data_IF_708302799137
#
_entry.id   IF_708302799137
#
_cell.length_a   1.000
_cell.length_b   1.000
_cell.length_c   1.000
_cell.angle_alpha   90.00
_cell.angle_beta   90.00
_cell.angle_gamma   90.00
#
_symmetry.space_group_name_H-M   'P 1'
#
loop_
_entity.id
_entity.type
_entity.pdbx_description
1 polymer ?
#
# COMPACT_ATOMS: atom_id res chain seq x y z
N UNK A 1 -32.95 18.03 1.02
CA UNK A 1 -32.37 17.55 2.33
C UNK A 1 -31.65 16.21 1.50
N UNK A 2 -30.14 16.40 1.27
CA UNK A 2 -29.32 15.85 0.83
C UNK A 2 -28.86 14.39 1.92
N UNK A 3 -29.75 13.51 1.52
CA UNK A 3 -29.09 12.25 2.72
C UNK A 3 -27.36 12.05 3.26
N UNK A 4 -27.07 12.13 4.50
CA UNK A 4 -25.96 11.85 4.89
C UNK A 4 -25.01 10.73 4.22
N UNK A 5 -24.05 10.66 3.60
CA UNK A 5 -23.91 9.78 2.62
C UNK A 5 -23.66 8.18 3.78
N UNK A 6 -23.97 7.31 3.41
CA UNK A 6 -23.43 5.63 4.28
C UNK A 6 -22.72 6.32 4.89
N UNK A 7 -22.46 5.52 6.13
CA UNK A 7 -21.59 5.36 6.71
C UNK A 7 -20.02 4.90 6.36
N UNK A 8 -20.30 3.55 5.45
CA UNK A 8 -18.85 3.12 5.19
C UNK A 8 -18.30 3.93 3.78
N UNK A 9 -19.39 4.88 3.16
CA UNK A 9 -18.68 5.63 1.99
C UNK A 9 -17.94 7.07 3.11
N UNK A 10 -18.45 7.49 4.25
CA UNK A 10 -17.47 8.35 4.74
C UNK A 10 -16.35 7.49 5.32
N UNK A 11 -16.14 6.37 5.95
CA UNK A 11 -15.18 5.81 6.16
C UNK A 11 -14.22 5.66 5.22
N UNK A 12 -14.24 5.37 3.94
CA UNK A 12 -13.52 5.31 2.81
C UNK A 12 -13.19 6.45 2.43
N UNK A 13 -13.70 7.61 2.17
CA UNK A 13 -13.38 8.80 2.02
C UNK A 13 -12.14 9.20 3.04
N UNK A 14 -12.29 8.75 4.53
CA UNK A 14 -11.69 9.39 5.76
C UNK A 14 -10.42 8.58 5.82
N UNK A 15 -9.84 6.96 4.83
CA UNK A 15 -9.00 6.80 4.14
C UNK A 15 -8.56 7.01 3.71
N UNK A 16 -8.89 7.62 2.52
CA UNK A 16 -8.74 7.77 1.83
C UNK A 16 -7.49 9.35 1.67
N UNK A 17 -8.37 10.49 2.73
CA UNK A 17 -7.94 11.38 3.18
C UNK A 17 -6.33 11.47 4.21
N UNK A 18 -6.33 10.12 4.90
CA UNK A 18 -5.29 9.71 5.92
C UNK A 18 -4.37 9.59 5.17
N UNK A 19 -4.43 8.44 4.15
CA UNK A 19 -3.56 8.27 2.80
C UNK A 19 -2.86 9.30 2.19
N UNK A 20 -3.38 10.54 2.34
CA UNK A 20 -2.80 11.37 1.34
C UNK A 20 -2.22 12.36 2.90
N UNK A 21 -2.53 12.15 3.62
CA UNK A 21 -1.51 13.07 4.89
C UNK A 21 -0.60 12.37 4.99
N UNK A 22 -0.70 10.67 4.90
CA UNK A 22 0.16 9.78 5.34
C UNK A 22 1.57 10.27 3.97
N UNK A 23 1.51 10.23 2.87
CA UNK A 23 2.23 10.69 1.38
C UNK A 23 2.64 12.33 2.25
N UNK A 24 2.06 13.70 2.31
CA UNK A 24 2.43 14.18 2.51
C UNK A 24 3.63 14.23 3.77
N UNK A 25 3.44 14.29 4.76
CA UNK A 25 4.43 13.76 5.97
C UNK A 25 5.68 12.62 5.86
N UNK A 26 5.14 11.95 5.36
CA UNK A 26 6.47 10.65 4.88
C UNK A 26 7.48 11.61 3.73
N UNK A 27 7.24 12.88 2.95
CA UNK A 27 7.83 13.65 1.98
C UNK A 27 9.04 14.36 2.74
N UNK A 28 8.31 14.69 4.45
CA UNK A 28 9.07 15.61 5.29
C UNK A 28 9.51 15.19 6.09
N UNK A 29 9.60 13.65 6.64
CA UNK A 29 10.18 12.94 7.24
C UNK A 29 11.71 13.16 6.90
N UNK A 30 12.42 12.98 8.23
CA UNK A 30 13.94 12.45 8.24
C UNK A 30 13.85 11.30 8.19
N UNK A 31 15.10 10.43 6.99
CA UNK A 31 15.11 9.42 6.77
C UNK A 31 15.15 8.40 7.11
N UNK A 32 15.89 8.07 8.66
CA UNK A 32 15.06 7.04 9.13
C UNK A 32 13.43 6.87 9.40
N UNK A 33 13.09 7.78 10.22
CA UNK A 33 11.66 7.93 10.35
C UNK A 33 11.07 7.41 9.15
N UNK A 34 11.26 8.16 8.20
CA UNK A 34 10.22 7.93 6.72
C UNK A 34 10.96 6.25 6.34
N UNK A 35 11.81 5.32 6.51
CA UNK A 35 12.12 4.05 6.33
C UNK A 35 11.10 3.30 7.32
N UNK A 36 10.75 3.91 8.25
CA UNK A 36 10.27 3.10 9.79
C UNK A 36 8.86 3.24 9.38
N UNK A 37 8.08 4.34 8.56
CA UNK A 37 7.16 4.70 8.08
C UNK A 37 7.07 3.29 6.82
N UNK A 38 7.76 3.74 5.73
CA UNK A 38 7.81 2.63 4.80
C UNK A 38 7.74 1.32 5.78
N UNK A 39 8.41 0.97 6.24
CA UNK A 39 8.46 -0.49 7.01
C UNK A 39 7.06 -0.87 7.04
N UNK A 40 6.67 0.20 7.85
CA UNK A 40 5.36 -0.31 8.31
C UNK A 40 4.03 -0.09 7.41
N UNK A 41 4.20 0.77 6.43
CA UNK A 41 3.21 0.86 5.25
C UNK A 41 3.08 -0.37 4.22
N UNK A 42 4.29 -1.18 4.53
CA UNK A 42 4.81 -2.65 3.44
C UNK A 42 4.36 -3.62 4.23
N UNK A 43 4.43 -3.77 5.19
CA UNK A 43 3.83 -4.70 5.90
C UNK A 43 2.65 -5.81 5.72
N UNK A 44 3.26 -7.01 5.25
CA UNK A 44 2.03 -8.07 4.82
C UNK A 44 1.52 -8.66 5.65
N UNK A 45 1.73 -8.54 7.08
CA UNK A 45 0.76 -9.26 7.51
C UNK A 45 -0.36 -8.33 8.67
N UNK A 46 0.28 -7.07 8.73
CA UNK A 46 -0.78 -6.03 9.73
C UNK A 46 -0.77 -4.62 8.59
N UNK A 47 -0.16 -4.39 7.64
CA UNK A 47 0.18 -3.14 6.78
C UNK A 47 -0.43 -2.36 6.08
N UNK A 48 -0.28 -2.05 5.77
CA UNK A 48 -1.77 -0.89 4.86
C UNK A 48 -1.84 -1.50 3.19
N UNK A 49 -0.62 -1.58 3.19
CA UNK A 49 -0.83 -2.82 1.89
C UNK A 49 -1.34 -3.88 1.81
N UNK A 50 -1.68 -4.72 2.61
CA UNK A 50 -2.08 -6.26 2.99
C UNK A 50 -3.50 -5.56 2.91
N UNK A 51 -4.00 -4.39 4.04
CA UNK A 51 -5.46 -3.92 4.06
C UNK A 51 -5.79 -3.58 2.85
N UNK A 52 -5.70 -3.21 1.97
CA UNK A 52 -5.71 -2.54 0.60
C UNK A 52 -5.96 -4.11 -0.39
N UNK A 53 -5.35 -4.76 -0.31
CA UNK A 53 -5.16 -5.92 -1.17
C UNK A 53 -6.58 -6.82 -0.35
N UNK A 54 -6.64 -6.77 0.51
CA UNK A 54 -7.69 -7.30 1.45
C UNK A 54 -9.03 -6.80 0.99
N UNK A 55 -8.98 -5.27 1.08
CA UNK A 55 -10.27 -4.68 0.43
C UNK A 55 -10.58 -4.65 -1.13
N UNK A 56 -9.44 -5.02 -1.95
CA UNK A 56 -9.64 -5.22 -3.60
C UNK A 56 -10.52 -6.27 -3.62
N UNK A 57 -9.62 -7.65 -2.85
CA UNK A 57 -10.20 -9.10 -2.84
C UNK A 57 -11.62 -9.50 -2.26
N UNK A 58 -12.10 -8.76 -1.39
CA UNK A 58 -12.98 -8.74 -0.95
C UNK A 58 -14.21 -7.97 -2.18
N UNK A 59 -13.93 -6.92 -2.64
CA UNK A 59 -14.73 -6.14 -3.87
C UNK A 59 -14.76 -7.19 -5.06
N UNK A 60 -13.72 -7.53 -5.26
CA UNK A 60 -13.68 -8.70 -6.14
C UNK A 60 -14.89 -9.77 -6.23
N UNK A 61 -14.65 -10.58 -4.92
CA UNK A 61 -15.39 -11.53 -4.50
C UNK A 61 -16.93 -11.06 -4.60
N UNK A 62 -17.52 -9.60 -3.95
CA UNK A 62 -18.55 -8.89 -4.29
C UNK A 62 -19.12 -8.78 -5.44
N UNK A 63 -18.06 -8.46 -6.81
CA UNK A 63 -18.27 -7.99 -7.99
C UNK A 63 -18.62 -8.86 -8.65
N UNK A 64 -18.22 -10.18 -8.46
CA UNK A 64 -18.72 -11.61 -8.98
C UNK A 64 -19.98 -12.17 -8.99
N UNK A 65 -20.68 -12.06 -7.43
CA UNK A 65 -21.57 -12.43 -7.41
C UNK A 65 -22.88 -11.50 -8.04
N UNK A 66 -22.42 -10.30 -7.78
CA UNK A 66 -23.32 -8.87 -8.17
C UNK A 66 -23.31 -9.52 -10.33
N UNK A 67 -22.50 -9.88 -10.54
CA UNK A 67 -21.58 -10.79 -12.08
C UNK A 67 -23.00 -11.47 -12.24
N UNK A 68 -22.59 -12.51 -11.57
CA UNK A 68 -23.39 -13.31 -11.77
C UNK A 68 -25.09 -13.46 -11.62
N UNK A 69 -25.73 -12.30 -10.91
CA UNK A 69 -27.02 -11.84 -11.14
C UNK A 69 -27.45 -11.06 -12.21
N UNK A 70 -26.27 -10.69 -12.64
CA UNK A 70 -26.91 -9.39 -13.94
C UNK A 70 -26.66 -8.23 -13.54
N UNK A 71 -26.55 -7.81 -12.51
CA UNK A 71 -25.95 -6.41 -11.87
C UNK A 71 -24.84 -5.53 -12.62
N UNK A 72 -23.84 -6.40 -12.45
CA UNK A 72 -22.62 -5.19 -13.06
C UNK A 72 -21.90 -6.41 -14.15
N UNK A 73 -21.34 -5.70 -14.72
CA UNK A 73 -20.69 -6.45 -16.07
C UNK A 73 -19.71 -7.16 -15.07
N UNK A 74 -19.09 -8.14 -15.97
CA UNK A 74 -18.23 -9.22 -15.63
C UNK A 74 -16.49 -8.75 -15.82
N UNK A 75 -16.52 -8.00 -16.89
CA UNK A 75 -15.25 -7.22 -16.95
C UNK A 75 -14.99 -6.12 -15.29
N UNK A 76 -15.75 -5.95 -14.43
CA UNK A 76 -15.30 -5.17 -12.67
C UNK A 76 -14.86 -6.28 -12.52
N UNK A 77 -15.49 -7.36 -12.53
CA UNK A 77 -14.97 -8.53 -11.21
C UNK A 77 -13.23 -8.78 -11.85
N UNK A 78 -13.46 -9.54 -13.29
CA UNK A 78 -12.49 -9.39 -13.80
C UNK A 78 -11.29 -8.51 -13.66
N UNK A 79 -11.45 -7.20 -13.39
CA UNK A 79 -10.86 -6.15 -13.15
C UNK A 79 -9.90 -6.14 -11.75
N UNK A 80 -11.38 -5.91 -10.83
CA UNK A 80 -11.31 -6.35 -9.04
C UNK A 80 -9.99 -7.21 -9.08
N UNK A 81 -10.48 -8.90 -9.50
CA UNK A 81 -9.55 -9.87 -9.03
C UNK A 81 -7.94 -9.76 -9.39
N UNK A 82 -8.16 -9.25 -11.17
CA UNK A 82 -6.61 -8.93 -11.75
C UNK A 82 -5.51 -7.90 -10.31
N UNK A 83 -6.50 -6.52 -10.22
CA UNK A 83 -5.73 -5.74 -9.34
C UNK A 83 -5.91 -6.39 -7.94
N UNK A 84 -5.91 -7.53 -7.69
CA UNK A 84 -6.07 -7.94 -5.88
C UNK A 84 -4.32 -8.71 -6.58
N UNK A 85 -4.79 -10.01 -7.09
CA UNK A 85 -3.89 -10.63 -7.55
C UNK A 85 -2.66 -9.84 -8.04
N UNK A 86 -2.43 -8.61 -8.22
CA UNK A 86 -1.30 -7.77 -9.10
C UNK A 86 -0.95 -7.32 -7.41
N UNK A 87 -1.75 -6.91 -6.84
CA UNK A 87 -1.19 -6.46 -5.29
C UNK A 87 -0.75 -7.33 -4.28
N UNK A 88 -1.42 -8.26 -4.56
CA UNK A 88 -0.57 -9.80 -3.89
C UNK A 88 0.68 -10.01 -4.42
N UNK A 89 0.71 -9.91 -5.49
CA UNK A 89 2.84 -10.16 -6.20
C UNK A 89 3.38 -9.03 -5.66
N UNK A 90 3.13 -7.98 -5.73
CA UNK A 90 3.74 -6.65 -5.46
C UNK A 90 4.18 -6.51 -3.84
N UNK A 91 3.14 -7.27 -3.10
CA UNK A 91 3.24 -7.48 -1.39
C UNK A 91 4.63 -8.23 -1.95
N UNK A 92 4.41 -9.38 -2.28
CA UNK A 92 5.37 -10.50 -2.24
C UNK A 92 6.96 -10.16 -2.43
N UNK A 93 6.83 -9.44 -3.97
CA UNK A 93 8.12 -8.79 -4.18
C UNK A 93 9.01 -7.77 -2.91
N UNK A 94 7.88 -7.12 -2.30
CA UNK A 94 8.45 -5.93 -0.52
C UNK A 94 8.51 -6.77 0.37
N UNK A 95 8.34 -7.24 0.82
CA UNK A 95 8.51 -9.11 1.93
C UNK A 95 9.83 -8.59 1.86
N UNK A 96 10.33 -9.53 0.91
CA UNK A 96 11.85 -10.00 0.38
C UNK A 96 12.78 -8.60 1.16
N UNK A 97 12.03 -7.21 1.09
CA UNK A 97 13.07 -6.30 1.72
C UNK A 97 12.60 -5.65 3.38
N UNK A 98 11.37 -6.11 3.35
CA UNK A 98 11.03 -6.18 4.91
C UNK A 98 11.63 -5.98 6.50
N UNK A 99 12.89 -7.40 5.95
CA UNK A 99 14.15 -7.23 6.94
C UNK A 99 14.90 -6.53 6.98
N UNK A 100 15.43 -6.06 5.62
CA UNK A 100 16.12 -4.50 5.58
C UNK A 100 15.55 -3.44 5.69
N UNK A 101 14.73 -2.86 5.41
CA UNK A 101 13.54 -1.94 5.97
C UNK A 101 13.94 -1.59 7.53
N UNK A 102 13.48 -2.77 8.36
CA UNK A 102 13.14 -2.72 9.56
C UNK A 102 14.72 -2.48 10.50
N UNK A 103 15.36 -3.30 10.11
CA UNK A 103 16.94 -2.98 10.54
C UNK A 103 17.41 -1.55 10.18
N UNK A 104 16.89 -1.06 8.38
CA UNK A 104 17.61 0.55 8.89
C UNK A 104 16.74 1.64 9.40
N UNK A 105 15.33 1.27 9.77
CA UNK A 105 14.70 1.98 10.41
C UNK A 105 14.71 1.64 12.31
N UNK A 106 15.67 0.60 12.50
CA UNK A 106 15.69 0.02 13.97
C UNK A 106 17.30 0.93 14.20
N UNK A 107 17.70 1.36 13.38
CA UNK A 107 19.57 1.90 13.92
C UNK A 107 19.16 3.09 13.70
N UNK A 108 19.77 3.45 15.40
CA UNK A 108 19.39 4.98 15.71
C UNK A 108 20.35 6.08 14.72
N UNK A 109 20.37 7.08 14.40
CA UNK A 109 21.02 7.82 14.11
C UNK A 109 22.30 8.02 14.37
N UNK A 110 23.14 7.36 13.78
CA UNK A 110 24.54 7.16 14.09
C UNK A 110 25.49 8.42 14.19
N UNK A 111 25.84 8.64 14.88
CA UNK A 111 26.70 9.78 15.48
C UNK A 111 27.88 9.82 14.06
N UNK A 112 28.09 10.03 13.17
CA UNK A 112 28.86 10.61 11.80
C UNK A 112 29.96 9.35 11.82
N UNK A 113 29.64 8.43 11.46
CA UNK A 113 30.37 7.63 10.31
C UNK A 113 30.53 7.96 9.24
N UNK A 114 31.99 7.07 8.93
CA UNK A 114 32.12 7.91 7.51
C UNK A 114 31.12 7.16 6.43
N UNK A 115 30.83 8.49 5.16
CA UNK A 115 29.65 8.40 4.66
C UNK A 115 29.66 6.78 3.60
N UNK A 116 29.06 6.10 3.90
CA UNK A 116 28.96 4.92 2.76
C UNK A 116 29.01 5.33 1.16
N UNK A 117 29.57 4.94 0.52
CA UNK A 117 29.51 5.30 -1.22
C UNK A 117 28.48 5.17 -1.49
N UNK A 118 27.72 5.77 -2.52
CA UNK A 118 26.23 5.51 -2.75
C UNK A 118 26.57 4.35 -4.12
N UNK A 119 25.53 3.38 -3.42
CA UNK A 119 25.65 2.37 -4.54
C UNK A 119 25.42 2.55 -5.82
N UNK A 120 25.57 2.13 -6.95
CA UNK A 120 24.81 3.10 -8.62
C UNK A 120 23.50 2.44 -8.39
N UNK A 121 22.77 3.27 -8.48
CA UNK A 121 21.38 3.15 -9.04
C UNK A 121 21.14 2.74 -10.47
N UNK A 122 20.62 1.23 -9.94
CA UNK A 122 20.05 0.34 -11.57
C UNK A 122 18.91 1.04 -11.95
N UNK A 123 18.95 1.75 -12.77
CA UNK A 123 17.70 2.23 -13.60
C UNK A 123 17.11 1.56 -14.28
N UNK A 124 16.30 0.73 -13.82
CA UNK A 124 15.18 0.00 -14.56
C UNK A 124 14.25 0.61 -15.96
N UNK A 125 15.62 -0.06 -17.00
CA UNK A 125 14.68 1.26 -18.21
C UNK A 125 13.10 0.15 -18.43
N UNK A 126 12.46 1.29 -18.84
CA UNK A 126 10.55 1.37 -18.86
C UNK A 126 10.92 0.22 -20.15
N UNK A 127 10.43 -0.61 -20.79
CA UNK A 127 10.18 -1.45 -22.12
C UNK A 127 8.75 -0.71 -22.41
#
# INVERSE_FOLDING_TARGET
MSHPAPYPVRLADEIARQLGLLTDHLAQLPPHEAVQVIAHVLDLEDGLLDGVTGLVSVSSTFAKAQAERGVLPAEVWLALGRAANDLDAIGGDLDEHRATLRRVGAQPAATAAKPPVPAPLVIRRHR
#
